data_IF_106102670208
#
_entry.id   IF_106102670208
#
_cell.length_a   1.000
_cell.length_b   1.000
_cell.length_c   1.000
_cell.angle_alpha   90.00
_cell.angle_beta   90.00
_cell.angle_gamma   90.00
#
_symmetry.space_group_name_H-M   'P 1'
#
loop_
_entity.id
_entity.type
_entity.pdbx_description
1 polymer ?
#
# COMPACT_ATOMS: atom_id res chain seq x y z
N UNK A 1 99.43 -17.64 -7.88
CA UNK A 1 98.13 -18.48 -7.35
C UNK A 1 97.03 -17.46 -7.30
N UNK A 2 96.24 -17.54 -8.72
CA UNK A 2 95.51 -16.81 -8.22
C UNK A 2 94.03 -17.58 -7.69
N UNK A 3 93.61 -16.76 -6.55
CA UNK A 3 92.16 -17.44 -6.45
C UNK A 3 90.52 -16.38 -6.78
N UNK A 4 89.70 -17.37 -7.71
CA UNK A 4 88.72 -16.67 -8.60
C UNK A 4 87.91 -16.58 -7.02
N UNK A 5 87.05 -16.02 -7.30
CA UNK A 5 86.14 -15.29 -6.58
C UNK A 5 84.91 -15.20 -7.54
N UNK A 6 84.30 -16.23 -7.01
CA UNK A 6 82.70 -16.82 -7.90
C UNK A 6 81.82 -15.71 -7.51
N UNK A 7 80.94 -14.83 -8.31
CA UNK A 7 80.07 -13.58 -8.13
C UNK A 7 78.74 -14.54 -8.30
N UNK A 8 78.05 -14.68 -7.49
CA UNK A 8 76.89 -15.25 -7.14
C UNK A 8 75.94 -14.25 -7.55
N UNK A 9 75.10 -13.86 -8.74
CA UNK A 9 74.21 -13.34 -8.88
C UNK A 9 72.44 -13.84 -8.53
N UNK A 10 72.18 -13.39 -7.55
CA UNK A 10 70.88 -13.96 -7.45
C UNK A 10 70.09 -13.23 -8.54
N UNK A 11 68.30 -14.12 -8.14
CA UNK A 11 67.59 -13.52 -9.51
C UNK A 11 66.91 -12.55 -8.80
N UNK A 12 67.27 -11.15 -9.20
CA UNK A 12 66.87 -9.60 -9.15
C UNK A 12 65.37 -9.69 -10.04
N UNK A 13 64.56 -9.41 -9.58
CA UNK A 13 63.29 -8.73 -10.25
C UNK A 13 62.02 -9.23 -10.66
N UNK A 14 61.55 -10.94 -9.67
CA UNK A 14 60.13 -10.96 -9.68
C UNK A 14 59.61 -11.12 -8.33
N UNK A 15 59.94 -10.60 -7.42
CA UNK A 15 59.66 -10.80 -5.77
C UNK A 15 58.55 -9.24 -5.70
N UNK A 16 58.73 -8.89 -6.03
CA UNK A 16 58.36 -7.25 -5.93
C UNK A 16 56.94 -7.31 -7.15
N UNK A 17 57.10 -7.20 -7.86
CA UNK A 17 56.39 -7.37 -9.00
C UNK A 17 54.45 -8.55 -8.54
N UNK A 18 55.21 -9.72 -7.80
CA UNK A 18 54.47 -10.60 -7.35
C UNK A 18 53.16 -9.82 -6.02
N UNK A 19 54.35 -9.51 -5.23
CA UNK A 19 53.68 -8.87 -4.13
C UNK A 19 53.03 -7.57 -4.45
N UNK A 20 53.23 -6.71 -5.17
CA UNK A 20 52.20 -5.62 -5.40
C UNK A 20 51.35 -5.95 -6.39
N UNK A 21 51.05 -7.08 -7.49
CA UNK A 21 49.87 -7.61 -7.42
C UNK A 21 48.82 -8.36 -6.69
N UNK A 22 49.22 -9.12 -5.71
CA UNK A 22 48.77 -9.69 -4.79
C UNK A 22 48.39 -8.43 -3.95
N UNK A 23 49.17 -7.15 -3.56
CA UNK A 23 48.41 -6.55 -2.55
C UNK A 23 47.24 -5.83 -3.31
N UNK A 24 47.34 -5.82 -4.66
CA UNK A 24 46.26 -4.80 -5.67
C UNK A 24 44.75 -5.51 -5.95
N UNK A 25 45.24 -7.08 -6.01
CA UNK A 25 43.81 -8.32 -5.61
C UNK A 25 43.40 -8.46 -4.33
N UNK A 26 44.27 -8.03 -3.51
CA UNK A 26 43.66 -8.28 -1.69
C UNK A 26 42.73 -6.97 -1.81
N UNK A 27 43.10 -5.66 -2.11
CA UNK A 27 42.60 -4.14 -2.35
C UNK A 27 41.25 -4.03 -2.99
N UNK A 28 41.15 -4.83 -4.29
CA UNK A 28 39.96 -4.88 -5.02
C UNK A 28 39.09 -6.04 -4.75
N UNK A 29 39.56 -7.06 -3.33
CA UNK A 29 38.59 -7.76 -3.02
C UNK A 29 37.66 -6.80 -1.67
N UNK A 30 38.61 -6.13 -1.04
CA UNK A 30 37.85 -5.07 -0.08
C UNK A 30 37.16 -3.88 -0.49
N UNK A 31 37.66 -4.18 -2.07
CA UNK A 31 36.36 -2.95 -2.77
C UNK A 31 34.92 -3.04 -2.71
N UNK A 32 34.49 -4.48 -2.70
CA UNK A 32 33.42 -4.75 -2.88
C UNK A 32 32.85 -4.21 -1.67
N UNK A 33 31.75 -2.96 -1.52
CA UNK A 33 31.26 -1.81 -0.46
C UNK A 33 30.39 -2.75 0.39
N UNK A 34 30.41 -2.37 1.33
CA UNK A 34 29.82 -3.27 2.60
C UNK A 34 28.36 -2.59 2.13
N UNK A 35 27.73 -3.77 1.39
CA UNK A 35 26.68 -3.87 1.59
C UNK A 35 25.59 -3.83 2.98
N UNK A 36 25.40 -2.80 2.90
CA UNK A 36 24.46 -2.06 3.90
C UNK A 36 23.65 -3.09 4.01
N UNK A 37 23.25 -4.24 4.54
CA UNK A 37 22.35 -4.74 5.49
C UNK A 37 21.29 -3.42 5.92
N UNK A 38 20.02 -2.96 5.26
CA UNK A 38 19.23 -1.53 5.26
C UNK A 38 18.71 -2.62 6.78
N UNK A 39 18.97 -2.30 7.70
CA UNK A 39 17.93 -2.64 8.83
C UNK A 39 16.49 -2.51 8.60
N UNK A 40 15.86 -3.88 8.20
CA UNK A 40 14.21 -3.80 8.08
C UNK A 40 13.91 -3.49 9.89
N UNK A 41 13.68 -1.94 10.32
CA UNK A 41 13.33 -1.65 11.42
C UNK A 41 11.62 -1.94 11.40
N UNK A 42 11.24 -2.86 11.92
CA UNK A 42 9.63 -3.52 11.68
C UNK A 42 9.45 -2.45 13.28
N UNK A 43 9.24 -1.38 13.44
CA UNK A 43 8.98 -0.62 14.39
C UNK A 43 7.16 0.30 14.03
N UNK A 44 6.27 -0.09 14.97
CA UNK A 44 5.09 0.59 15.22
C UNK A 44 5.26 1.91 15.35
N UNK A 45 4.72 3.35 14.66
CA UNK A 45 4.72 4.61 14.93
C UNK A 45 3.17 5.12 15.52
N UNK A 46 2.83 5.97 16.49
CA UNK A 46 1.77 6.13 16.18
C UNK A 46 1.59 8.15 15.45
N UNK A 47 0.46 7.97 14.20
CA UNK A 47 0.66 9.25 13.62
C UNK A 47 -0.50 10.08 14.10
N UNK A 48 -0.35 10.99 14.27
CA UNK A 48 -1.00 12.07 14.14
C UNK A 48 -2.13 12.09 13.07
N UNK A 49 -3.73 11.42 13.41
CA UNK A 49 -4.38 11.26 12.25
C UNK A 49 -5.12 13.18 11.63
N UNK A 50 -4.93 13.45 12.41
CA UNK A 50 -5.98 15.02 12.51
C UNK A 50 -7.45 15.19 12.90
N UNK A 51 -8.06 14.13 12.90
CA UNK A 51 -9.37 13.64 13.59
C UNK A 51 -9.40 13.19 14.99
N UNK A 52 -10.57 13.73 15.48
CA UNK A 52 -10.77 12.97 17.10
C UNK A 52 -11.85 11.90 17.04
N UNK A 53 -12.31 11.70 15.22
CA UNK A 53 -13.30 10.51 15.34
C UNK A 53 -12.17 9.03 14.92
N UNK A 54 -13.35 7.73 15.55
CA UNK A 54 -13.01 6.65 15.21
C UNK A 54 -12.73 6.45 13.95
N UNK A 55 -11.57 5.59 13.30
CA UNK A 55 -11.33 5.51 12.16
C UNK A 55 -11.59 3.88 12.10
N UNK A 56 -12.42 3.06 10.91
CA UNK A 56 -12.80 2.18 11.31
C UNK A 56 -11.85 0.94 9.75
N UNK A 57 -11.38 1.66 8.71
CA UNK A 57 -11.10 1.16 7.33
C UNK A 57 -10.37 2.01 6.53
N UNK A 58 -9.25 1.39 6.11
CA UNK A 58 -8.09 2.28 5.15
C UNK A 58 -8.15 0.87 3.77
N UNK A 59 -7.75 2.14 2.81
CA UNK A 59 -7.30 1.85 1.55
C UNK A 59 -6.22 2.56 0.94
N UNK A 60 -5.61 1.91 0.06
CA UNK A 60 -4.30 2.43 -0.56
C UNK A 60 -4.58 2.40 -2.26
N UNK A 61 -4.37 3.20 -2.91
CA UNK A 61 -4.66 3.43 -3.82
C UNK A 61 -3.55 4.39 -4.51
N UNK A 62 -2.96 4.34 -5.65
CA UNK A 62 -2.51 5.16 -6.62
C UNK A 62 -1.62 6.41 -5.82
N UNK A 63 -0.70 5.29 -4.83
CA UNK A 63 -0.01 6.17 -4.25
C UNK A 63 -0.65 7.51 -2.96
N UNK A 64 -2.01 6.77 -3.00
CA UNK A 64 -2.56 7.48 -1.52
C UNK A 64 -3.14 6.79 -0.66
N UNK A 65 -2.72 7.06 0.62
CA UNK A 65 -4.01 6.10 1.79
C UNK A 65 -5.13 7.01 2.18
N UNK A 66 -6.25 6.63 2.03
CA UNK A 66 -7.35 6.87 2.59
C UNK A 66 -8.12 6.19 3.79
N UNK A 67 -8.65 6.69 4.55
CA UNK A 67 -9.08 6.23 5.69
C UNK A 67 -10.55 6.95 6.51
N UNK A 68 -11.19 5.76 6.84
CA UNK A 68 -12.82 5.90 6.29
C UNK A 68 -13.15 6.03 8.19
N UNK A 69 -14.39 6.48 8.55
CA UNK A 69 -14.46 6.35 10.08
C UNK A 69 -16.37 6.96 10.52
N UNK A 70 -16.44 7.09 12.04
CA UNK A 70 -17.56 7.66 12.13
C UNK A 70 -17.52 9.19 11.79
N UNK A 71 -18.94 9.62 11.96
CA UNK A 71 -19.50 10.58 11.76
C UNK A 71 -19.53 10.87 10.30
N UNK A 72 -19.25 10.20 9.18
CA UNK A 72 -19.04 10.12 7.97
C UNK A 72 -17.46 10.86 7.47
N UNK A 73 -16.19 10.62 8.71
CA UNK A 73 -14.90 11.49 8.87
C UNK A 73 -14.28 10.42 7.16
N UNK A 74 -13.65 10.94 6.24
CA UNK A 74 -12.85 10.75 5.03
C UNK A 74 -11.41 11.45 5.39
N UNK A 75 -10.65 11.09 5.63
CA UNK A 75 -9.13 11.41 5.52
C UNK A 75 -8.21 10.83 4.31
N UNK A 76 -7.62 11.98 4.53
CA UNK A 76 -6.23 11.60 3.37
C UNK A 76 -4.69 11.32 3.71
N UNK A 77 -4.20 10.68 3.22
CA UNK A 77 -2.07 11.29 3.21
C UNK A 77 -2.24 10.72 1.55
N UNK A 78 -1.00 11.59 1.20
CA UNK A 78 -0.16 11.58 0.20
C UNK A 78 1.03 11.57 -0.01
N UNK A 79 1.50 11.15 1.59
CA UNK A 79 2.62 11.07 2.10
C UNK A 79 3.35 9.93 2.70
N UNK A 80 2.87 9.12 2.16
CA UNK A 80 2.41 7.50 3.03
C UNK A 80 2.31 7.31 4.38
N UNK A 81 1.52 8.07 4.61
CA UNK A 81 0.94 8.21 5.74
C UNK A 81 1.55 9.23 6.82
N UNK A 82 2.23 9.78 6.72
CA UNK A 82 2.71 10.69 7.47
C UNK A 82 2.13 11.89 8.12
N UNK A 83 1.28 12.67 6.97
CA UNK A 83 0.45 13.40 7.48
C UNK A 83 -1.21 13.12 6.58
N UNK A 84 -2.12 13.56 7.01
CA UNK A 84 -3.52 13.65 7.08
C UNK A 84 -4.30 14.87 6.98
N UNK A 85 -5.04 14.96 5.93
CA UNK A 85 -5.98 15.99 5.83
C UNK A 85 -7.64 15.32 5.23
N UNK A 86 -8.45 16.22 5.82
CA UNK A 86 -9.90 16.01 5.69
C UNK A 86 -10.08 16.02 4.12
N UNK A 87 -10.47 15.17 3.38
CA UNK A 87 -11.07 15.34 1.66
C UNK A 87 -12.44 14.12 1.77
N UNK A 88 -12.69 14.16 0.28
CA UNK A 88 -13.98 13.09 0.23
C UNK A 88 -14.88 14.31 0.39
N UNK A 89 -16.30 13.55 -0.04
CA UNK A 89 -17.78 13.90 0.63
C UNK A 89 -18.29 14.07 1.38
N UNK A 90 -19.05 15.19 2.15
CA UNK A 90 -19.69 15.05 3.20
C UNK A 90 -21.04 14.12 3.74
N UNK A 91 -20.60 13.49 4.40
CA UNK A 91 -21.58 12.37 5.10
C UNK A 91 -21.42 12.36 6.03
N UNK A 92 -22.76 12.16 7.01
CA UNK A 92 -22.76 11.83 8.38
C UNK A 92 -23.01 10.20 9.16
N UNK A 93 -23.29 9.51 7.89
CA UNK A 93 -23.37 8.15 8.83
C UNK A 93 -22.07 7.55 8.94
N UNK A 94 -21.80 6.93 9.84
CA UNK A 94 -20.28 6.22 10.20
C UNK A 94 -20.06 5.15 8.77
N UNK A 95 -19.06 5.45 8.39
CA UNK A 95 -18.08 4.46 7.24
C UNK A 95 -17.72 3.40 7.86
N UNK A 96 -17.94 1.97 7.55
CA UNK A 96 -17.61 1.00 8.76
C UNK A 96 -16.46 -0.59 7.68
N UNK A 97 -16.97 -0.33 6.33
CA UNK A 97 -16.28 -1.66 5.51
C UNK A 97 -15.51 -0.73 4.22
N UNK A 98 -14.94 -0.50 3.45
CA UNK A 98 -14.34 -0.32 2.57
C UNK A 98 -13.41 -1.07 1.49
N UNK A 99 -13.18 -1.54 0.59
CA UNK A 99 -12.61 -1.66 -0.63
C UNK A 99 -11.96 -1.44 -1.71
N UNK A 100 -10.79 -1.28 -2.21
CA UNK A 100 -9.84 -0.67 -3.37
C UNK A 100 -9.69 -1.94 -4.31
N UNK A 101 -9.69 -1.46 -5.97
CA UNK A 101 -9.34 -2.10 -6.63
C UNK A 101 -9.52 -1.50 -8.14
N UNK A 102 -8.50 -1.44 -9.03
CA UNK A 102 -8.72 -1.20 -10.71
C UNK A 102 -7.99 0.55 -10.43
N UNK A 103 -8.99 1.69 -10.09
CA UNK A 103 -8.98 2.71 -10.44
C UNK A 103 -10.55 3.89 -8.91
N UNK A 104 -10.43 2.39 -8.26
CA UNK A 104 -11.73 2.92 -7.62
C UNK A 104 -11.28 2.55 -5.32
N UNK A 105 -12.05 3.03 -5.24
CA UNK A 105 -12.65 2.93 -3.89
C UNK A 105 -13.75 2.58 -3.88
N UNK A 106 -14.62 1.89 -3.10
CA UNK A 106 -15.75 1.91 -2.13
C UNK A 106 -15.82 1.66 -1.17
N UNK A 107 -16.61 2.56 -0.51
CA UNK A 107 -16.49 2.90 1.33
C UNK A 107 -18.20 2.58 1.63
N UNK A 108 -18.93 1.86 2.52
CA UNK A 108 -20.36 1.36 2.88
C UNK A 108 -20.27 1.63 4.23
N UNK A 109 -21.60 2.28 4.73
CA UNK A 109 -21.48 1.62 6.27
C UNK A 109 -22.78 2.24 6.55
N UNK A 110 -23.30 2.85 7.73
CA UNK A 110 -24.78 2.70 8.43
C UNK A 110 -25.31 3.65 7.55
N UNK A 111 -26.97 2.66 7.59
CA UNK A 111 -28.12 3.55 7.04
C UNK A 111 -28.11 3.73 5.67
N UNK A 112 -27.80 2.31 4.72
CA UNK A 112 -27.43 1.97 3.31
C UNK A 112 -26.68 3.30 2.79
N UNK A 113 -25.63 4.17 3.68
CA UNK A 113 -24.45 4.61 2.89
C UNK A 113 -23.52 4.22 2.13
N UNK A 114 -23.34 4.35 0.53
CA UNK A 114 -22.21 3.99 -0.01
C UNK A 114 -21.87 5.03 -1.12
N UNK A 115 -20.54 5.23 -0.76
CA UNK A 115 -19.88 6.14 -1.63
C UNK A 115 -18.95 5.15 -2.50
N UNK A 116 -18.50 5.76 -3.59
CA UNK A 116 -17.94 5.14 -4.63
C UNK A 116 -16.99 6.48 -5.70
N UNK A 117 -15.53 6.25 -4.99
CA UNK A 117 -14.48 7.12 -5.91
C UNK A 117 -13.90 6.47 -7.76
N UNK A 118 -14.37 6.88 -8.25
CA UNK A 118 -13.32 6.54 -9.54
C UNK A 118 -12.60 7.82 -10.02
N UNK A 119 -11.74 7.46 -10.52
CA UNK A 119 -10.67 8.18 -10.98
C UNK A 119 -10.51 9.55 -10.28
N UNK A 120 -10.45 9.71 -8.88
CA UNK A 120 -10.47 10.45 -7.82
C UNK A 120 -11.86 11.40 -8.07
N UNK A 121 -12.80 11.20 -8.35
CA UNK A 121 -14.06 11.91 -7.95
C UNK A 121 -14.78 10.34 -7.36
N UNK A 122 -15.33 11.11 -6.20
CA UNK A 122 -15.96 10.76 -5.52
C UNK A 122 -17.61 10.41 -5.55
N UNK A 123 -18.69 9.80 -6.00
CA UNK A 123 -19.90 9.87 -6.12
C UNK A 123 -20.49 9.23 -4.61
N UNK A 124 -21.95 9.96 -4.35
CA UNK A 124 -22.60 9.28 -3.50
C UNK A 124 -23.62 8.53 -4.11
N UNK A 125 -23.52 7.13 -3.91
CA UNK A 125 -24.72 6.39 -4.49
C UNK A 125 -25.23 5.39 -3.76
N UNK A 126 -25.58 6.11 -2.40
CA UNK A 126 -26.59 5.40 -1.02
C UNK A 126 -27.71 4.85 -1.42
N UNK A 127 -28.44 4.62 -0.91
CA UNK A 127 -29.72 3.65 -0.94
C UNK A 127 -30.40 3.32 0.44
N UNK A 128 -31.88 3.69 0.39
CA UNK A 128 -32.61 3.04 1.32
C UNK A 128 -33.25 2.21 1.20
N UNK A 129 -32.44 1.33 0.29
CA UNK A 129 -32.92 -0.43 0.41
C UNK A 129 -31.77 -0.85 1.05
N UNK A 130 -31.18 -0.83 1.26
CA UNK A 130 -30.54 -1.25 2.37
C UNK A 130 -30.11 -0.63 4.09
N UNK A 131 -29.83 -1.32 5.12
CA UNK A 131 -29.56 -0.55 6.16
C UNK A 131 -28.50 -0.65 6.57
N UNK A 132 -27.59 -1.53 7.91
CA UNK A 132 -26.50 -0.88 7.87
C UNK A 132 -25.41 -2.21 7.00
N UNK A 133 -24.64 -1.45 6.60
CA UNK A 133 -23.87 -2.47 5.77
C UNK A 133 -22.87 -2.89 6.31
N UNK A 134 -22.65 -4.46 6.26
CA UNK A 134 -21.53 -4.82 7.18
C UNK A 134 -19.88 -5.02 6.71
N UNK A 135 -20.14 -5.26 4.82
CA UNK A 135 -19.43 -5.40 4.18
C UNK A 135 -19.07 -4.99 3.01
N UNK A 136 -18.44 -4.48 2.14
CA UNK A 136 -18.76 -4.66 0.53
C UNK A 136 -17.51 -4.69 -0.18
N UNK A 137 -17.87 -5.27 -1.10
CA UNK A 137 -16.36 -5.59 -1.84
C UNK A 137 -16.08 -5.34 -3.53
N UNK A 138 -15.38 -4.58 -3.87
CA UNK A 138 -15.49 -4.27 -5.55
C UNK A 138 -15.47 -5.49 -6.07
N UNK A 139 -15.99 -5.75 -7.49
CA UNK A 139 -16.49 -7.13 -8.55
C UNK A 139 -15.72 -6.64 -9.72
N UNK A 140 -15.69 -5.17 -10.09
CA UNK A 140 -15.58 -4.77 -11.02
C UNK A 140 -15.42 -3.44 -11.29
N UNK A 141 -15.09 -2.56 -12.12
CA UNK A 141 -15.35 -0.89 -12.38
C UNK A 141 -16.60 -0.25 -11.92
N UNK A 142 -17.56 -0.84 -12.34
CA UNK A 142 -18.68 -0.57 -12.05
C UNK A 142 -19.74 -1.64 -11.07
N UNK A 143 -19.02 -2.59 -10.66
CA UNK A 143 -20.12 -3.56 -9.87
C UNK A 143 -19.28 -3.87 -8.73
N UNK A 144 -20.16 -4.34 -7.65
CA UNK A 144 -19.61 -4.69 -6.18
C UNK A 144 -20.96 -5.49 -5.70
N UNK A 145 -20.54 -5.78 -4.41
CA UNK A 145 -21.22 -7.00 -3.65
C UNK A 145 -21.46 -6.30 -2.45
N UNK A 146 -22.83 -6.02 -1.33
CA UNK A 146 -22.73 -5.49 -0.60
C UNK A 146 -23.50 -6.73 0.42
N UNK A 147 -22.74 -6.77 1.96
CA UNK A 147 -23.14 -7.70 3.04
C UNK A 147 -23.89 -6.69 3.82
N UNK A 148 -25.31 -7.01 3.88
CA UNK A 148 -26.38 -6.76 4.82
C UNK A 148 -26.58 -7.79 6.00
N UNK A 149 -26.78 -7.79 6.85
CA UNK A 149 -26.81 -8.90 7.85
C UNK A 149 -26.63 -10.14 7.46
N UNK A 150 -27.35 -10.96 6.73
CA UNK A 150 -27.19 -12.51 6.43
C UNK A 150 -27.76 -12.53 4.41
N UNK A 151 -27.70 -11.50 4.41
CA UNK A 151 -28.14 -11.13 2.81
C UNK A 151 -27.09 -10.06 1.66
N UNK A 152 -27.04 -11.17 0.92
CA UNK A 152 -25.66 -10.86 0.16
C UNK A 152 -26.12 -9.75 -1.85
N UNK A 153 -25.96 -9.16 -1.89
CA UNK A 153 -26.29 -8.01 -2.91
C UNK A 153 -25.47 -7.45 -3.53
N UNK A 154 -25.80 -8.14 -5.06
CA UNK A 154 -24.92 -7.59 -6.19
C UNK A 154 -25.25 -6.97 -6.61
N UNK A 155 -24.40 -5.38 -7.15
CA UNK A 155 -24.97 -4.18 -7.49
C UNK A 155 -24.23 -3.35 -8.32
N UNK A 156 -24.77 -2.83 -9.08
CA UNK A 156 -23.88 -2.27 -11.24
C UNK A 156 -24.36 -0.55 -10.57
N UNK A 157 -23.02 0.28 -11.31
CA UNK A 157 -23.38 1.55 -11.03
C UNK A 157 -23.82 1.83 -12.94
N UNK A 158 -24.44 2.64 -13.01
CA UNK A 158 -24.90 2.87 -14.34
C UNK A 158 -23.71 4.20 -14.66
N UNK A 159 -24.13 4.07 -15.97
CA UNK A 159 -23.32 5.78 -16.39
C UNK A 159 -23.55 7.01 -15.98
N UNK A 160 -25.15 6.74 -15.57
CA UNK A 160 -25.57 7.63 -14.51
C UNK A 160 -25.54 8.26 -13.28
N UNK A 161 -24.62 7.79 -12.71
CA UNK A 161 -24.54 7.65 -10.51
C UNK A 161 -25.98 6.53 -10.41
N UNK A 162 -26.82 6.12 -11.11
CA UNK A 162 -27.67 5.00 -10.17
C UNK A 162 -27.68 3.97 -9.64
N UNK A 163 -27.42 3.98 -9.14
CA UNK A 163 -27.70 2.07 -8.26
C UNK A 163 -28.67 1.41 -8.61
N UNK A 164 -27.99 0.44 -9.09
CA UNK A 164 -28.94 -0.96 -9.91
C UNK A 164 -28.60 -2.45 -8.75
N UNK A 165 -29.17 -2.10 -7.70
CA UNK A 165 -29.52 -3.23 -7.08
C UNK A 165 -30.09 -4.49 -7.22
N UNK A 166 -29.27 -5.83 -7.09
CA UNK A 166 -29.79 -7.03 -7.52
C UNK A 166 -29.88 -7.90 -6.05
N UNK A 167 -30.75 -8.40 -5.36
CA UNK A 167 -30.54 -8.79 -4.11
C UNK A 167 -30.49 -10.15 -5.41
N UNK A 168 -28.96 -11.39 -4.64
CA UNK A 168 -29.13 -12.75 -4.95
C UNK A 168 -30.28 -13.45 -4.11
N UNK A 169 -31.07 -13.86 -4.56
CA UNK A 169 -32.31 -14.76 -3.72
C UNK A 169 -31.50 -16.11 -3.23
N UNK A 170 -31.27 -15.84 -1.54
CA UNK A 170 -31.15 -16.86 -0.93
C UNK A 170 -31.87 -18.48 -1.24
N UNK A 171 -31.21 -19.10 -1.57
CA UNK A 171 -31.77 -20.57 -1.81
C UNK A 171 -31.76 -20.79 -0.48
N UNK A 172 -33.27 -21.23 -0.38
CA UNK A 172 -33.94 -21.85 0.98
C UNK A 172 -33.51 -23.06 1.14
N UNK A 173 -32.52 -23.99 1.27
CA UNK A 173 -31.94 -25.44 0.94
C UNK A 173 -32.97 -25.89 2.26
#
# INVERSE_FOLDING_TARGET
MASEASLWSGPKGKRSADLLIAFVLIALLFSFGEVSAQEVRSGWEVVDSGTEENLYTAEYLDGEIWAFGSGGTMIRSIDEGRTWSESGISVSQDLTSSDSSYKSIIVAGNSGTVLLMNEGVWIDISSDQFGDIKDVALTGNDSFVVIEQDEVWTCTVTVNGTLNAIQQLKERG
#
